data_IF_364898418801
#
_entry.id   IF_364898418801
#
_cell.length_a   1.000
_cell.length_b   1.000
_cell.length_c   1.000
_cell.angle_alpha   90.00
_cell.angle_beta   90.00
_cell.angle_gamma   90.00
#
_symmetry.space_group_name_H-M   'P 1'
#
loop_
_entity.id
_entity.type
_entity.pdbx_description
1 polymer ?
#
# COMPACT_ATOMS: atom_id res chain seq x y z
N UNK A 1 5.99 -5.70 28.05
CA UNK A 1 6.89 -5.79 27.68
C UNK A 1 6.91 -4.81 26.54
N UNK A 2 7.60 -3.67 26.59
CA UNK A 2 7.83 -3.01 25.46
C UNK A 2 8.44 -3.73 24.33
N UNK A 3 8.52 -4.94 24.40
CA UNK A 3 8.97 -5.92 22.95
C UNK A 3 7.88 -5.77 22.17
N UNK A 4 7.07 -6.50 22.26
CA UNK A 4 5.18 -6.21 21.26
C UNK A 4 5.35 -4.77 20.71
N UNK A 5 5.64 -3.74 21.31
CA UNK A 5 5.68 -2.45 20.84
C UNK A 5 7.20 -2.44 19.60
N UNK A 6 7.47 -2.64 20.04
CA UNK A 6 8.96 -2.72 19.31
C UNK A 6 8.77 -3.69 18.18
N UNK A 7 8.13 -4.55 18.46
CA UNK A 7 8.44 -5.94 16.70
C UNK A 7 6.72 -5.44 16.24
N UNK A 8 6.15 -4.32 16.45
CA UNK A 8 4.65 -4.20 15.73
C UNK A 8 5.25 -3.21 14.73
N UNK A 9 5.63 -3.40 13.27
CA UNK A 9 6.12 -3.10 12.44
C UNK A 9 5.17 -2.85 11.42
N UNK A 10 4.74 -2.05 10.53
CA UNK A 10 3.60 -1.89 9.83
C UNK A 10 4.49 -2.33 8.46
N UNK A 11 3.92 -3.37 8.16
CA UNK A 11 4.86 -4.51 6.57
C UNK A 11 3.80 -3.67 5.49
N UNK A 12 4.77 -2.89 4.89
CA UNK A 12 4.24 -2.16 3.50
C UNK A 12 4.89 -2.84 2.36
N UNK A 13 4.27 -2.66 0.98
CA UNK A 13 4.60 -3.62 -0.41
C UNK A 13 4.16 -2.17 -1.38
N UNK A 14 5.53 -1.79 -1.81
CA UNK A 14 5.01 -0.17 -2.76
C UNK A 14 5.56 -1.37 -4.45
N UNK A 15 4.92 -0.96 -5.62
CA UNK A 15 4.69 -1.82 -6.53
C UNK A 15 4.94 -0.80 -7.30
N UNK A 16 6.16 -0.89 -8.41
CA UNK A 16 6.33 -0.32 -9.66
C UNK A 16 7.25 -0.71 -10.20
N UNK A 17 7.28 -0.42 -11.91
CA UNK A 17 7.77 -1.43 -12.48
C UNK A 17 9.44 -0.16 -12.80
N UNK A 18 9.26 1.12 -11.93
CA UNK A 18 10.36 1.96 -12.16
C UNK A 18 11.00 2.20 -10.73
N UNK A 19 12.11 1.59 -10.93
CA UNK A 19 13.06 1.95 -9.66
C UNK A 19 13.10 3.05 -8.71
N UNK A 20 12.57 4.09 -9.37
CA UNK A 20 12.44 5.56 -9.34
C UNK A 20 11.34 5.65 -8.42
N UNK A 21 10.11 5.63 -9.07
CA UNK A 21 9.49 5.79 -8.49
C UNK A 21 9.15 4.80 -7.25
N UNK A 22 9.48 3.39 -7.01
CA UNK A 22 9.78 3.15 -5.89
C UNK A 22 10.54 4.05 -4.64
N UNK A 23 11.60 4.26 -5.29
CA UNK A 23 12.21 4.62 -3.95
C UNK A 23 11.87 6.43 -3.53
N UNK A 24 11.04 6.90 -4.73
CA UNK A 24 10.43 7.89 -4.02
C UNK A 24 9.12 7.51 -3.12
N UNK A 25 8.33 6.97 -2.99
CA UNK A 25 7.39 6.19 -2.51
C UNK A 25 7.91 6.12 -1.02
N UNK A 26 9.37 5.40 -0.78
CA UNK A 26 9.91 5.09 0.70
C UNK A 26 10.15 6.41 0.99
N UNK A 27 11.75 6.90 0.36
CA UNK A 27 11.65 8.33 0.72
C UNK A 27 10.77 9.61 1.23
N UNK A 28 9.35 9.22 0.53
CA UNK A 28 8.45 10.06 0.76
C UNK A 28 7.99 9.54 2.09
N UNK A 29 7.49 8.87 2.09
CA UNK A 29 6.66 8.30 3.37
C UNK A 29 7.61 8.39 4.76
N UNK A 30 8.99 8.17 4.36
CA UNK A 30 9.65 7.72 5.61
C UNK A 30 9.57 6.58 6.68
N UNK A 31 9.88 6.73 7.93
CA UNK A 31 9.78 5.55 8.33
C UNK A 31 8.82 5.39 9.22
N UNK A 32 7.90 6.78 9.42
CA UNK A 32 6.64 6.39 10.18
C UNK A 32 5.98 7.37 9.37
N UNK A 33 4.80 6.86 8.83
CA UNK A 33 3.70 7.96 7.91
C UNK A 33 2.96 9.02 8.36
N UNK A 34 2.58 8.85 10.11
CA UNK A 34 2.09 9.96 10.97
C UNK A 34 2.73 9.42 12.24
N UNK A 35 2.71 10.83 13.27
CA UNK A 35 2.47 10.44 14.37
C UNK A 35 1.96 9.82 14.86
N UNK A 36 2.58 8.90 15.92
CA UNK A 36 1.17 8.25 16.67
C UNK A 36 1.31 6.47 16.08
N UNK A 37 1.89 6.31 14.82
CA UNK A 37 1.99 4.98 14.01
C UNK A 37 3.09 4.09 14.23
N UNK A 38 3.34 2.99 14.21
CA UNK A 38 4.54 2.39 14.27
C UNK A 38 5.51 2.38 13.22
N UNK A 39 6.67 2.33 13.36
CA UNK A 39 7.67 2.34 12.40
C UNK A 39 7.47 0.96 11.14
N UNK A 40 7.59 1.34 9.77
CA UNK A 40 7.23 1.01 8.52
C UNK A 40 8.51 -0.18 8.11
N UNK A 41 8.42 -0.95 7.35
CA UNK A 41 9.31 -1.79 6.34
C UNK A 41 8.47 -2.42 5.43
N UNK A 42 9.32 -1.83 4.19
CA UNK A 42 9.11 -2.02 2.90
C UNK A 42 9.53 -3.19 2.27
N UNK A 43 8.77 -3.75 1.53
CA UNK A 43 9.15 -4.78 0.68
C UNK A 43 8.73 -3.70 -0.99
N UNK A 44 9.95 -3.99 -2.01
CA UNK A 44 9.18 -3.86 -3.27
C UNK A 44 9.05 -4.70 -4.56
N UNK A 45 8.66 -4.60 -5.03
CA UNK A 45 8.04 -5.64 -6.18
C UNK A 45 8.03 -4.65 -7.52
N UNK A 46 8.87 -4.80 -8.55
CA UNK A 46 9.38 -4.46 -9.94
C UNK A 46 7.45 -4.71 -10.50
N UNK A 47 7.36 -6.14 -10.85
CA UNK A 47 5.93 -6.70 -11.36
C UNK A 47 4.90 -7.22 -10.83
N UNK A 48 3.60 -7.14 -11.39
CA UNK A 48 2.48 -8.27 -10.49
C UNK A 48 2.93 -9.16 -9.87
N UNK A 49 3.55 -10.29 -10.61
CA UNK A 49 3.42 -11.44 -10.18
C UNK A 49 4.61 -11.07 -9.03
N UNK A 50 6.04 -10.27 -9.35
CA UNK A 50 6.24 -10.14 -7.82
C UNK A 50 5.16 -10.00 -6.44
N UNK A 51 4.06 -8.77 -6.74
CA UNK A 51 3.11 -8.77 -5.65
C UNK A 51 2.52 -10.28 -4.98
N UNK A 52 2.32 -10.81 -6.24
CA UNK A 52 1.58 -11.94 -5.68
C UNK A 52 2.67 -12.33 -5.01
N UNK A 53 4.09 -12.95 -5.50
CA UNK A 53 4.96 -13.85 -4.60
C UNK A 53 4.68 -13.37 -3.38
N UNK A 54 4.88 -12.26 -2.83
CA UNK A 54 5.12 -11.61 -1.77
C UNK A 54 3.96 -11.68 -0.45
N UNK A 55 2.94 -11.58 -1.60
CA UNK A 55 1.77 -12.31 -0.48
C UNK A 55 1.46 -13.51 0.00
N UNK A 56 1.67 -14.60 -1.44
CA UNK A 56 2.23 -16.01 -0.88
C UNK A 56 2.67 -16.34 -0.36
N UNK A 57 3.77 -15.83 -0.43
CA UNK A 57 5.07 -16.16 0.73
C UNK A 57 4.91 -15.85 2.21
N UNK A 58 3.87 -14.63 2.49
CA UNK A 58 3.66 -14.30 3.91
C UNK A 58 3.02 -15.49 4.30
N UNK A 59 1.59 -15.70 3.52
CA UNK A 59 1.34 -16.74 3.61
C UNK A 59 1.39 -18.36 4.11
N UNK A 60 2.66 -18.44 3.32
CA UNK A 60 3.13 -19.93 3.55
C UNK A 60 4.00 -19.65 4.69
N UNK A 61 4.64 -18.31 5.11
CA UNK A 61 5.55 -18.52 6.05
C UNK A 61 4.26 -17.93 8.09
N UNK A 62 3.55 -18.23 7.78
CA UNK A 62 2.21 -17.68 8.50
C UNK A 62 2.21 -15.95 9.06
N UNK A 63 2.61 -15.59 8.34
CA UNK A 63 2.99 -14.16 8.49
C UNK A 63 1.89 -13.41 8.19
N UNK A 64 1.04 -12.41 9.20
CA UNK A 64 0.17 -11.17 8.86
C UNK A 64 0.29 -11.19 7.45
N UNK A 65 -0.70 -10.21 6.77
CA UNK A 65 -0.97 -9.51 5.02
C UNK A 65 -0.26 -8.49 5.52
N UNK A 66 0.16 -7.98 4.33
CA UNK A 66 0.88 -6.48 4.67
C UNK A 66 -0.18 -5.59 5.22
N UNK A 67 0.42 -4.64 5.89
CA UNK A 67 -0.73 -3.72 6.29
C UNK A 67 -1.50 -2.31 5.29
N UNK A 68 -0.58 -2.33 3.99
CA UNK A 68 -0.71 -1.61 3.15
C UNK A 68 0.12 -2.00 1.88
N UNK A 69 -0.42 -1.93 0.44
CA UNK A 69 -0.09 -1.63 -0.65
C UNK A 69 0.10 -0.66 -1.28
N UNK A 70 0.84 -0.32 -2.00
CA UNK A 70 1.20 1.19 -2.85
C UNK A 70 1.82 1.18 -4.48
N UNK A 71 0.61 0.89 -5.10
CA UNK A 71 0.78 0.34 -6.46
C UNK A 71 0.53 1.11 -7.07
N UNK A 72 1.80 1.41 -8.08
CA UNK A 72 1.26 2.78 -9.45
C UNK A 72 0.38 1.94 -10.52
N UNK A 73 -0.45 2.58 -10.80
CA UNK A 73 -1.15 2.88 -11.85
C UNK A 73 -0.68 2.58 -13.09
N UNK A 74 0.62 3.58 -12.96
CA UNK A 74 1.26 3.61 -14.38
C UNK A 74 2.21 2.79 -14.92
N UNK A 75 2.53 1.68 -14.33
CA UNK A 75 3.44 0.57 -14.51
C UNK A 75 2.77 0.19 -15.52
N UNK A 76 3.84 -0.54 -16.48
CA UNK A 76 3.31 -1.32 -17.59
C UNK A 76 3.12 -2.69 -17.66
N UNK A 77 2.37 -3.59 -18.59
CA UNK A 77 1.74 -4.20 -18.14
C UNK A 77 0.94 -4.42 -17.84
N UNK A 78 0.68 -5.47 -16.37
CA UNK A 78 -0.36 -5.08 -15.63
C UNK A 78 -0.15 -4.05 -14.22
N UNK A 79 -0.49 -3.01 -14.57
CA UNK A 79 -0.67 -1.56 -13.71
C UNK A 79 -1.15 -1.92 -12.48
N UNK A 80 -0.90 -0.70 -11.44
CA UNK A 80 -1.38 -1.14 -10.11
C UNK A 80 -3.01 -1.32 -9.98
N UNK A 81 -3.63 -0.63 -10.87
CA UNK A 81 -4.98 -0.37 -10.85
C UNK A 81 -5.70 -1.84 -10.96
N UNK A 82 -5.55 -2.24 -12.15
CA UNK A 82 -5.46 -3.48 -12.72
C UNK A 82 -5.87 -4.98 -11.38
N UNK A 83 -4.08 -4.50 -10.63
CA UNK A 83 -3.64 -5.27 -10.02
C UNK A 83 -4.44 -5.39 -8.65
N UNK A 84 -4.89 -3.87 -8.63
CA UNK A 84 -5.56 -3.85 -7.42
C UNK A 84 -6.84 -4.30 -7.42
N UNK A 85 -7.34 -4.41 -8.89
CA UNK A 85 -8.71 -5.21 -8.68
C UNK A 85 -8.78 -6.52 -8.54
N UNK A 86 -7.93 -7.40 -8.99
CA UNK A 86 -7.87 -8.38 -8.99
C UNK A 86 -7.54 -9.53 -8.12
N UNK A 87 -6.78 -8.55 -7.07
CA UNK A 87 -6.63 -8.64 -5.51
C UNK A 87 -7.79 -8.40 -4.31
N UNK A 88 -8.31 -7.46 -5.25
CA UNK A 88 -9.90 -7.28 -4.29
C UNK A 88 -11.19 -8.41 -4.46
N UNK A 89 -10.80 -8.97 -5.80
CA UNK A 89 -11.61 -10.35 -5.66
C UNK A 89 -11.24 -11.51 -5.31
N UNK A 90 -10.04 -11.35 -4.98
CA UNK A 90 -9.37 -13.18 -4.85
C UNK A 90 -9.25 -13.38 -3.42
N UNK A 91 -8.99 -12.46 -2.85
CA UNK A 91 -8.12 -11.88 -1.26
C UNK A 91 -10.07 -11.86 -0.26
N UNK A 92 -9.76 -12.53 0.91
CA UNK A 92 -10.99 -12.38 1.63
C UNK A 92 -10.70 -10.86 1.97
N UNK A 93 -9.54 -11.23 3.00
CA UNK A 93 -9.08 -9.94 3.64
C UNK A 93 -7.89 -9.31 2.59
N UNK A 94 -8.10 -8.05 1.79
CA UNK A 94 -6.58 -7.72 1.36
C UNK A 94 -6.43 -6.10 2.14
N UNK A 95 -4.83 -6.32 2.15
CA UNK A 95 -4.44 -4.58 2.92
C UNK A 95 -5.21 -3.65 1.95
N UNK A 96 -5.04 -2.89 2.60
CA UNK A 96 -5.16 -1.30 2.29
C UNK A 96 -4.43 -1.26 0.65
N UNK A 97 -5.14 -0.24 0.03
CA UNK A 97 -4.21 0.28 -0.81
C UNK A 97 -4.36 1.30 -1.28
N UNK A 98 -3.47 2.19 -1.42
CA UNK A 98 -2.96 3.51 -2.19
C UNK A 98 -2.86 3.43 -3.50
N UNK A 99 -3.47 4.16 -4.73
CA UNK A 99 -2.97 3.38 -5.47
C UNK A 99 -2.40 5.13 -6.07
N UNK A 100 -1.13 5.46 -7.03
CA UNK A 100 -0.21 5.96 -7.75
C UNK A 100 -0.76 5.93 -8.67
N UNK A 101 -1.40 7.48 -9.17
CA UNK A 101 -2.25 7.89 -10.34
C UNK A 101 -1.42 9.03 -11.35
N UNK A 102 -1.32 8.79 -12.60
CA UNK A 102 -0.43 10.14 -13.30
C UNK A 102 -0.99 11.26 -12.97
N UNK A 103 -2.65 11.80 -13.20
CA UNK A 103 -3.38 12.85 -12.67
C UNK A 103 -4.24 12.92 -11.98
N UNK A 104 -4.55 13.99 -11.91
CA UNK A 104 -6.32 14.30 -10.91
C UNK A 104 -7.15 13.19 -11.53
N UNK A 105 -7.49 13.88 -12.69
CA UNK A 105 -8.59 13.42 -13.25
C UNK A 105 -9.17 11.68 -13.40
N UNK A 106 -8.13 11.00 -13.40
CA UNK A 106 -8.09 9.63 -12.83
C UNK A 106 -8.12 8.97 -11.69
N UNK A 107 -8.79 10.13 -10.69
CA UNK A 107 -9.24 9.45 -9.75
C UNK A 107 -10.15 8.76 -9.27
N UNK A 108 -10.96 8.88 -10.47
CA UNK A 108 -12.46 8.21 -10.78
C UNK A 108 -11.82 6.31 -10.86
N UNK A 109 -10.94 6.24 -11.25
CA UNK A 109 -10.61 4.96 -11.62
C UNK A 109 -10.11 4.18 -10.13
N UNK A 110 -10.02 4.82 -9.01
CA UNK A 110 -9.60 4.07 -7.73
C UNK A 110 -10.76 4.44 -6.94
N UNK A 111 -11.92 4.19 -7.82
CA UNK A 111 -13.43 3.59 -7.19
C UNK A 111 -13.44 1.83 -7.62
N UNK A 112 -12.91 2.24 -9.15
CA UNK A 112 -13.38 0.54 -9.73
C UNK A 112 -12.24 -0.01 -9.25
N UNK A 113 -11.05 0.20 -8.95
CA UNK A 113 -9.67 -0.61 -8.06
C UNK A 113 -10.52 -1.14 -6.70
N UNK A 114 -11.34 -0.22 -5.72
CA UNK A 114 -11.34 -0.55 -4.91
C UNK A 114 -9.99 -0.15 -3.76
N UNK A 115 -9.75 1.29 -4.30
CA UNK A 115 -8.11 1.73 -3.27
C UNK A 115 -9.13 2.23 -2.44
N UNK A 116 -8.12 2.50 -1.32
CA UNK A 116 -9.04 3.14 0.23
C UNK A 116 -8.13 4.39 -0.52
N UNK A 117 -7.40 4.77 -0.95
CA UNK A 117 -6.52 6.19 -1.04
C UNK A 117 -6.17 6.45 -2.40
N UNK A 118 -6.24 7.68 -3.14
CA UNK A 118 -5.84 7.55 -4.64
C UNK A 118 -4.38 9.19 -4.19
N UNK A 119 -3.25 8.90 -4.60
CA UNK A 119 -2.17 9.56 -4.79
C UNK A 119 -1.42 10.14 -6.46
N UNK A 120 -2.02 11.19 -6.71
CA UNK A 120 -1.64 11.92 -8.20
C UNK A 120 -0.53 12.27 -7.73
N UNK A 121 0.40 12.25 -9.44
CA UNK A 121 1.62 12.70 -9.32
C UNK A 121 1.48 14.08 -9.59
N UNK A 122 2.23 15.20 -8.80
CA UNK A 122 3.74 14.82 -8.49
C UNK A 122 3.69 13.86 -7.39
N UNK A 123 4.46 12.99 -6.91
CA UNK A 123 4.77 12.21 -5.52
C UNK A 123 5.55 13.11 -4.44
N UNK A 124 4.84 13.73 -3.80
CA UNK A 124 5.31 14.56 -3.26
C UNK A 124 5.96 14.13 -1.42
N UNK A 125 6.43 13.78 -0.65
CA UNK A 125 6.42 13.69 0.87
C UNK A 125 5.01 13.46 1.97
N UNK A 126 4.81 14.80 1.41
CA UNK A 126 3.32 15.41 2.61
C UNK A 126 2.48 14.45 2.23
N UNK A 127 2.48 14.49 0.64
CA UNK A 127 1.28 13.61 -0.03
C UNK A 127 1.45 12.41 -0.17
N UNK A 128 2.10 11.70 0.06
CA UNK A 128 2.54 10.06 0.51
C UNK A 128 2.18 9.59 1.86
N UNK A 129 2.43 10.49 2.46
CA UNK A 129 2.69 10.30 3.85
C UNK A 129 1.25 10.08 4.57
N UNK A 130 0.28 11.60 4.10
CA UNK A 130 -1.53 11.33 4.12
C UNK A 130 -1.81 10.73 4.10
N UNK A 131 -1.89 9.99 2.34
CA UNK A 131 -2.26 9.23 1.86
C UNK A 131 -1.95 7.52 2.35
N UNK A 132 -0.95 7.40 3.03
CA UNK A 132 -0.75 5.91 3.19
C UNK A 132 -0.98 5.98 4.69
N UNK A 133 -0.95 7.13 5.53
CA UNK A 133 -1.53 7.24 7.07
C UNK A 133 -3.41 7.33 7.03
N UNK A 134 -3.90 7.90 6.46
CA UNK A 134 -4.91 7.82 5.49
C UNK A 134 -5.50 6.32 5.45
N UNK A 135 -5.12 5.64 4.96
CA UNK A 135 -5.25 3.78 3.62
C UNK A 135 -5.31 3.38 5.62
N UNK A 136 -3.74 3.56 5.96
CA UNK A 136 -4.09 2.62 7.08
C UNK A 136 -4.80 2.93 8.87
N UNK A 137 -5.60 4.15 8.28
CA UNK A 137 -6.41 4.21 9.63
C UNK A 137 -8.32 3.72 8.93
N UNK A 138 -8.38 4.14 7.67
CA UNK A 138 -9.66 3.69 6.96
C UNK A 138 -9.77 2.33 7.41
N UNK A 139 -8.66 1.50 7.08
CA UNK A 139 -8.26 -0.15 7.00
C UNK A 139 -9.01 -0.79 9.09
N UNK A 140 -7.99 0.27 9.85
CA UNK A 140 -8.03 -0.06 11.14
C UNK A 140 -9.64 0.02 11.32
N UNK A 141 -10.23 1.39 10.68
CA UNK A 141 -11.59 2.14 11.60
C UNK A 141 -12.49 1.16 10.32
N UNK A 142 -12.40 0.19 9.61
CA UNK A 142 -12.90 -0.15 8.99
C UNK A 142 -13.09 -1.91 10.15
N UNK A 143 -12.06 -2.21 10.26
CA UNK A 143 -12.10 -3.61 11.28
C UNK A 143 -12.66 -3.46 12.83
N UNK A 144 -12.28 -1.69 13.26
CA UNK A 144 -12.86 -1.78 14.94
C UNK A 144 -14.18 -1.20 14.67
N UNK A 145 -15.25 -2.18 14.92
CA UNK A 145 -16.42 -1.69 14.68
C UNK A 145 -16.88 -0.68 15.64
N UNK A 146 -17.61 -0.28 15.74
CA UNK A 146 -17.57 0.83 16.68
C UNK A 146 -17.92 0.14 17.82
N UNK A 147 -17.80 -0.58 17.81
CA UNK A 147 -18.48 -1.78 19.09
C UNK A 147 -18.62 -0.57 19.97
#
# INVERSE_FOLDING_TARGET
MTDQAASTLLELLVFSDDATVRQDVIDGVGRRPAKGLPLVTWTEAATAEGVRMAIKDREKKDQPPFDALVLDAEAKKLGGMGLAHELFTELDERPAVVLLTARPQDDWLAAWAKAEVVVSRPLDPLSLQEGVAKALTARRGTVTPAG
#
